data_IF_710843429615
#
_entry.id   IF_710843429615
#
_cell.length_a   1.000
_cell.length_b   1.000
_cell.length_c   1.000
_cell.angle_alpha   90.00
_cell.angle_beta   90.00
_cell.angle_gamma   90.00
#
_symmetry.space_group_name_H-M   'P 1'
#
loop_
_entity.id
_entity.type
_entity.pdbx_description
1 polymer ?
#
# COMPACT_ATOMS: atom_id res chain seq x y z
N UNK A 1 26.87 16.66 -7.22
CA UNK A 1 25.99 16.87 -6.30
C UNK A 1 24.79 17.05 -5.85
N UNK A 2 24.43 18.30 -7.14
CA UNK A 2 23.43 19.25 -7.08
C UNK A 2 22.34 18.61 -7.50
N UNK A 3 22.73 18.26 -8.97
CA UNK A 3 21.56 17.10 -10.13
C UNK A 3 21.20 16.05 -9.42
N UNK A 4 22.33 14.75 -8.52
CA UNK A 4 21.65 13.73 -7.50
C UNK A 4 20.68 14.25 -6.74
N UNK A 5 20.97 15.49 -5.64
CA UNK A 5 19.70 15.95 -5.28
C UNK A 5 18.31 16.35 -5.78
N UNK A 6 18.18 17.16 -7.01
CA UNK A 6 17.34 17.29 -7.71
C UNK A 6 16.34 15.94 -8.01
N UNK A 7 17.09 15.30 -8.71
CA UNK A 7 16.95 13.63 -9.16
C UNK A 7 16.15 12.99 -7.54
N UNK A 8 16.78 13.07 -6.34
CA UNK A 8 15.93 12.57 -5.16
C UNK A 8 14.86 13.05 -4.99
N UNK A 9 14.82 14.74 -4.86
CA UNK A 9 13.68 15.37 -4.55
C UNK A 9 12.56 15.10 -5.29
N UNK A 10 12.81 15.27 -6.52
CA UNK A 10 11.39 14.23 -7.99
C UNK A 10 11.23 12.99 -7.64
N UNK A 11 11.69 12.52 -7.19
CA UNK A 11 11.38 10.70 -6.75
C UNK A 11 10.38 10.93 -5.68
N UNK A 12 11.03 11.53 -4.85
CA UNK A 12 10.11 12.10 -3.63
C UNK A 12 8.94 12.82 -3.31
N UNK A 13 8.90 13.84 -4.74
CA UNK A 13 7.64 14.28 -4.71
C UNK A 13 6.56 13.65 -5.33
N UNK A 14 7.19 12.52 -6.48
CA UNK A 14 5.74 11.91 -6.91
C UNK A 14 5.82 10.76 -6.20
N UNK A 15 6.48 10.09 -5.34
CA UNK A 15 5.88 9.43 -4.14
C UNK A 15 4.72 10.07 -3.55
N UNK A 16 5.31 11.56 -2.85
CA UNK A 16 4.00 12.23 -2.14
C UNK A 16 2.82 12.40 -2.69
N UNK A 17 2.87 12.27 -4.54
CA UNK A 17 1.79 12.86 -5.69
C UNK A 17 0.90 10.80 -5.35
N UNK A 18 1.61 10.41 -5.42
CA UNK A 18 0.68 9.31 -5.48
C UNK A 18 -0.05 8.89 -4.25
N UNK A 19 0.61 9.27 -3.20
CA UNK A 19 -0.64 8.79 -1.58
C UNK A 19 -1.70 9.86 -1.78
N UNK A 20 -1.19 11.03 -2.00
CA UNK A 20 -2.78 11.86 -2.28
C UNK A 20 -3.63 11.63 -3.28
N UNK A 21 -3.05 11.25 -4.18
CA UNK A 21 -3.77 10.68 -5.11
C UNK A 21 -4.89 9.71 -4.67
N UNK A 22 -4.52 8.81 -3.74
CA UNK A 22 -5.11 7.85 -3.75
C UNK A 22 -5.88 7.82 -2.81
N UNK A 23 -5.37 8.64 -1.90
CA UNK A 23 -6.57 9.09 -0.27
C UNK A 23 -7.30 10.05 -0.56
N UNK A 24 -7.05 11.48 -1.93
CA UNK A 24 -8.07 12.05 -2.57
C UNK A 24 -9.42 10.73 -3.19
N UNK A 25 -8.48 10.06 -3.81
CA UNK A 25 -9.86 9.15 -4.42
C UNK A 25 -11.17 8.14 -3.91
N UNK A 26 -10.27 7.93 -2.86
CA UNK A 26 -10.63 6.91 -1.57
C UNK A 26 -11.61 7.89 -0.87
N UNK A 27 -11.20 8.66 -0.45
CA UNK A 27 -12.46 9.79 0.00
C UNK A 27 -13.59 10.36 -0.69
N UNK A 28 -13.51 10.13 -1.81
CA UNK A 28 -14.83 10.08 -2.97
C UNK A 28 -15.52 9.31 -3.00
N UNK A 29 -14.87 8.02 -2.56
CA UNK A 29 -15.58 6.40 -2.58
C UNK A 29 -16.42 6.39 -1.39
N UNK A 30 -15.96 7.45 0.27
CA UNK A 30 -16.12 7.10 1.44
C UNK A 30 -15.56 6.00 2.22
N UNK A 31 -14.33 6.46 1.68
CA UNK A 31 -13.27 4.77 2.40
C UNK A 31 -12.17 6.17 2.93
N UNK A 32 -11.62 6.50 3.90
CA UNK A 32 -10.71 7.38 4.82
C UNK A 32 -9.82 6.69 5.06
N UNK A 33 -8.87 7.00 4.70
CA UNK A 33 -7.13 6.54 4.77
C UNK A 33 -6.71 7.36 4.95
N UNK A 34 -5.37 7.26 6.56
CA UNK A 34 -4.11 8.26 6.92
C UNK A 34 -2.97 7.79 5.85
N UNK A 35 -2.15 9.18 5.40
CA UNK A 35 -1.48 8.60 4.77
C UNK A 35 0.22 9.25 5.20
N UNK A 36 1.03 8.74 5.44
CA UNK A 36 2.66 8.84 6.06
C UNK A 36 3.03 9.11 4.64
N UNK A 37 3.67 10.64 4.66
CA UNK A 37 4.26 10.91 3.51
C UNK A 37 5.72 11.02 3.76
N UNK A 38 6.49 10.84 4.83
CA UNK A 38 7.77 10.65 5.33
C UNK A 38 8.21 9.05 5.01
N UNK A 39 6.94 8.28 5.29
CA UNK A 39 7.75 6.82 5.12
C UNK A 39 7.19 6.24 3.75
N UNK A 40 5.99 6.93 3.18
CA UNK A 40 5.39 6.41 2.04
C UNK A 40 4.77 5.62 2.34
N UNK A 41 3.42 5.58 3.09
CA UNK A 41 2.58 4.50 3.52
C UNK A 41 1.62 5.18 3.31
N UNK A 42 0.63 4.30 2.87
CA UNK A 42 -0.92 4.67 3.34
C UNK A 42 -1.21 3.66 4.23
N UNK A 43 -2.46 3.97 5.36
CA UNK A 43 -2.83 3.11 6.71
C UNK A 43 -3.97 3.17 6.38
N UNK A 44 -4.30 1.88 6.25
CA UNK A 44 -6.09 1.36 6.87
C UNK A 44 -6.19 0.61 7.58
N UNK A 45 -6.95 1.40 8.34
CA UNK A 45 -7.30 0.56 10.07
C UNK A 45 -8.08 -0.62 9.93
N UNK A 46 -7.26 -1.84 10.71
CA UNK A 46 -7.90 -2.66 10.81
C UNK A 46 -9.18 -3.13 10.77
N UNK A 47 -9.62 -2.42 11.85
CA UNK A 47 -11.35 -2.21 12.28
C UNK A 47 -12.60 -2.50 11.02
N UNK A 48 -11.87 -1.40 10.05
CA UNK A 48 -12.39 -1.81 8.88
C UNK A 48 -12.41 -2.47 7.65
N UNK A 49 -11.32 -3.57 8.08
CA UNK A 49 -11.07 -4.41 7.34
C UNK A 49 -11.57 -5.87 7.69
N UNK A 50 -11.38 -6.10 9.10
CA UNK A 50 -11.15 -7.24 9.83
C UNK A 50 -12.32 -7.45 10.69
N UNK A 51 -13.25 -8.28 11.56
CA UNK A 51 -13.78 -8.84 12.40
C UNK A 51 -12.34 -9.11 13.58
N UNK A 52 -13.06 -9.21 15.18
CA UNK A 52 -11.99 -9.13 15.80
C UNK A 52 -11.28 -10.39 15.85
N UNK A 53 -10.51 -11.16 16.28
CA UNK A 53 -9.19 -12.14 16.38
C UNK A 53 -9.43 -12.97 14.77
N UNK A 54 -9.87 -12.30 13.93
CA UNK A 54 -9.99 -12.84 12.02
C UNK A 54 -8.68 -12.56 11.26
N UNK A 55 -8.84 -13.20 10.47
CA UNK A 55 -7.74 -13.13 9.30
C UNK A 55 -8.36 -12.40 8.13
N UNK A 56 -9.39 -13.38 7.94
CA UNK A 56 -10.10 -12.94 6.57
C UNK A 56 -11.28 -11.78 6.66
N UNK A 57 -11.43 -10.98 5.56
CA UNK A 57 -11.60 -9.80 5.37
C UNK A 57 -13.47 -9.94 5.65
N UNK A 58 -13.93 -9.06 6.51
CA UNK A 58 -15.14 -8.81 6.53
C UNK A 58 -16.03 -8.30 5.56
N UNK A 59 -17.28 -8.07 5.95
CA UNK A 59 -18.28 -7.36 4.76
C UNK A 59 -17.79 -6.11 4.03
N UNK A 60 -17.63 -5.10 5.40
CA UNK A 60 -17.43 -4.00 5.30
C UNK A 60 -15.75 -4.43 4.52
N UNK A 61 -14.99 -4.77 4.36
CA UNK A 61 -13.44 -5.15 4.48
C UNK A 61 -13.17 -5.37 3.41
N UNK A 62 -14.62 -6.21 2.75
CA UNK A 62 -14.20 -6.92 1.31
C UNK A 62 -14.70 -5.60 0.34
N UNK A 63 -15.60 -4.56 1.07
CA UNK A 63 -16.11 -3.11 0.21
C UNK A 63 -14.64 -2.65 0.10
N UNK A 64 -14.26 -2.44 1.09
CA UNK A 64 -13.25 -1.50 1.41
C UNK A 64 -12.16 -1.73 0.00
N UNK A 65 -11.87 -2.69 0.43
CA UNK A 65 -10.48 -3.27 -0.48
C UNK A 65 -10.79 -3.21 -1.99
N UNK A 66 -12.27 -3.67 -2.42
CA UNK A 66 -12.40 -3.05 -3.74
C UNK A 66 -12.84 -2.02 -4.32
N UNK A 67 -12.99 -0.77 -3.89
CA UNK A 67 -12.24 0.55 -3.29
C UNK A 67 -11.31 0.88 -3.75
N UNK A 68 -10.61 -0.17 -2.86
CA UNK A 68 -9.12 0.56 -2.88
C UNK A 68 -8.08 0.18 -3.86
N UNK A 69 -8.63 -1.13 -4.61
CA UNK A 69 -8.47 -1.89 -5.55
C UNK A 69 -8.60 -1.20 -7.35
N UNK A 70 -10.03 -0.70 -6.83
CA UNK A 70 -10.28 0.06 -8.16
C UNK A 70 -9.61 1.34 -8.13
N UNK A 71 -9.09 2.36 -7.15
CA UNK A 71 -8.14 2.97 -7.12
C UNK A 71 -6.96 2.86 -7.40
N UNK A 72 -6.43 1.97 -7.31
CA UNK A 72 -4.63 1.31 -7.40
C UNK A 72 -5.10 1.13 -8.90
N UNK A 73 -6.02 0.75 -9.19
CA UNK A 73 -5.65 0.18 -10.83
C UNK A 73 -5.72 1.41 -11.82
N UNK A 74 -6.63 2.55 -11.21
CA UNK A 74 -6.72 3.74 -12.32
C UNK A 74 -5.33 4.50 -11.88
N UNK A 75 -4.47 4.29 -10.49
CA UNK A 75 -3.53 5.35 -10.57
C UNK A 75 -2.63 4.61 -10.49
N UNK A 76 -1.97 3.63 -10.31
CA UNK A 76 -0.52 2.76 -10.56
C UNK A 76 0.19 2.74 -11.86
N UNK A 77 -1.03 2.42 -13.04
CA UNK A 77 -0.54 2.30 -14.24
C UNK A 77 0.30 3.19 -15.12
N UNK A 78 -0.10 4.72 -14.19
CA UNK A 78 0.46 6.27 -14.43
C UNK A 78 2.00 5.39 -14.22
N UNK A 79 2.78 4.99 -13.13
CA UNK A 79 3.86 5.04 -12.61
C UNK A 79 4.67 3.74 -12.83
N UNK A 80 3.84 2.84 -14.06
CA UNK A 80 4.36 1.44 -13.79
C UNK A 80 5.13 1.01 -15.36
N UNK A 81 5.86 0.02 -15.71
CA UNK A 81 6.27 -0.55 -16.58
C UNK A 81 4.81 -0.68 -17.47
N UNK A 82 4.41 -0.47 -18.71
CA UNK A 82 3.18 -0.75 -19.38
C UNK A 82 4.00 -1.35 -20.84
N UNK A 83 3.37 -1.92 -21.28
CA UNK A 83 3.09 -2.49 -22.75
C UNK A 83 2.85 -1.22 -23.52
N UNK A 84 3.13 -1.92 -25.17
CA UNK A 84 2.91 -0.40 -25.81
C UNK A 84 1.17 -0.17 -26.30
N UNK A 85 0.56 -1.14 -25.59
CA UNK A 85 -0.86 -1.34 -26.22
C UNK A 85 -1.60 -0.54 -24.64
N UNK A 86 -1.16 -0.68 -23.76
CA UNK A 86 -0.94 -0.27 -22.16
C UNK A 86 -0.57 1.53 -22.33
N UNK A 87 0.04 1.23 -22.86
CA UNK A 87 0.93 2.86 -23.26
C UNK A 87 0.16 4.33 -23.36
N UNK A 88 -0.85 3.17 -24.70
CA UNK A 88 -1.54 4.09 -25.53
C UNK A 88 -2.76 4.81 -24.52
N UNK A 89 -2.95 3.67 -23.78
CA UNK A 89 -4.53 3.88 -23.02
C UNK A 89 -3.94 5.12 -21.93
N UNK A 90 -3.31 4.76 -21.25
CA UNK A 90 -2.46 5.35 -19.81
C UNK A 90 -2.13 6.67 -20.19
N UNK A 91 -1.41 7.04 -21.11
CA UNK A 91 -0.89 7.77 -21.42
C UNK A 91 -1.97 9.25 -21.52
N UNK A 92 -3.01 8.85 -22.04
CA UNK A 92 -4.47 9.50 -22.35
C UNK A 92 -5.00 9.81 -20.38
N UNK A 93 -4.99 8.64 -19.99
CA UNK A 93 -5.83 8.44 -18.50
C UNK A 93 -4.65 9.58 -17.61
N UNK A 94 -3.76 9.58 -17.36
CA UNK A 94 -2.83 9.77 -16.88
C UNK A 94 -2.10 11.53 -16.97
N UNK A 95 -2.67 11.55 -17.94
CA UNK A 95 -2.24 12.77 -18.74
C UNK A 95 -0.69 13.24 -19.16
N UNK A 96 -0.55 12.18 -19.42
CA UNK A 96 1.01 11.43 -19.34
C UNK A 96 1.70 10.72 -18.04
N UNK A 97 2.32 9.69 -18.76
CA UNK A 97 3.17 8.58 -18.21
C UNK A 97 4.14 9.18 -16.81
N UNK A 98 4.10 9.09 -15.55
CA UNK A 98 5.66 9.50 -14.70
C UNK A 98 6.58 8.94 -15.40
N UNK A 99 8.07 9.96 -15.18
CA UNK A 99 8.92 9.02 -15.65
C UNK A 99 9.79 8.36 -14.31
N UNK A 100 9.34 8.47 -13.20
CA UNK A 100 9.77 8.60 -12.16
C UNK A 100 8.62 7.11 -11.56
N UNK A 101 9.12 5.91 -11.69
CA UNK A 101 8.36 4.30 -11.33
C UNK A 101 8.46 4.22 -9.86
N UNK A 102 7.15 3.29 -9.65
CA UNK A 102 7.09 2.57 -8.60
C UNK A 102 7.99 1.24 -8.76
N UNK A 103 8.73 0.90 -7.66
CA UNK A 103 9.57 -0.50 -7.88
C UNK A 103 8.77 -1.09 -6.91
N UNK A 104 8.22 -1.22 -5.97
CA UNK A 104 7.38 -2.42 -5.31
C UNK A 104 6.32 -1.66 -4.56
N UNK A 105 5.17 -2.01 -4.40
CA UNK A 105 4.30 -1.70 -3.00
C UNK A 105 4.10 -2.38 -1.97
N UNK A 106 4.44 -3.19 -0.97
CA UNK A 106 4.19 -3.64 0.63
C UNK A 106 2.82 -4.18 1.15
N UNK A 107 2.40 -4.78 1.03
CA UNK A 107 1.13 -4.88 1.83
C UNK A 107 1.65 -5.28 3.14
N UNK A 108 1.41 -4.53 4.26
CA UNK A 108 2.29 -5.09 5.36
C UNK A 108 1.79 -5.55 6.42
N UNK A 109 0.97 -6.25 6.98
CA UNK A 109 0.76 -6.38 8.26
C UNK A 109 0.90 -6.02 9.57
N UNK A 110 0.37 -5.54 10.62
CA UNK A 110 0.32 -5.00 12.05
C UNK A 110 -0.36 -5.59 13.02
N UNK A 111 0.06 -5.72 13.97
CA UNK A 111 -0.97 -6.23 15.18
C UNK A 111 -0.25 -5.65 16.45
N UNK A 112 -0.86 -5.40 17.83
CA UNK A 112 -1.42 -4.57 18.82
C UNK A 112 0.00 -5.48 19.53
N UNK A 113 0.69 -5.19 20.83
CA UNK A 113 1.10 -5.66 21.55
C UNK A 113 1.00 -6.61 22.25
N UNK A 114 -0.90 -6.57 22.37
CA UNK A 114 -1.36 -7.81 23.27
C UNK A 114 -1.04 -8.96 22.87
N UNK A 115 -1.03 -9.80 23.65
CA UNK A 115 -0.90 -11.55 23.47
C UNK A 115 -2.37 -11.55 22.47
N UNK A 116 -2.03 -12.56 21.69
CA UNK A 116 -3.24 -13.33 20.89
C UNK A 116 -2.99 -14.71 20.88
N UNK A 117 -4.25 -15.30 20.98
CA UNK A 117 -4.52 -16.42 21.09
C UNK A 117 -5.58 -16.91 20.61
N UNK A 118 -5.42 -17.82 19.16
CA UNK A 118 -6.48 -18.49 18.76
C UNK A 118 -5.91 -20.10 18.54
N UNK A 119 -6.58 -21.01 18.35
CA UNK A 119 -6.62 -23.00 18.13
C UNK A 119 -6.15 -22.91 16.93
N UNK A 120 -5.99 -21.60 15.83
CA UNK A 120 -5.73 -21.89 14.13
C UNK A 120 -4.45 -20.96 14.07
N UNK A 121 -4.18 -20.23 14.82
CA UNK A 121 -3.00 -19.20 14.83
C UNK A 121 -2.50 -18.69 15.59
N UNK A 122 -0.86 -19.02 15.82
CA UNK A 122 0.07 -19.10 16.61
C UNK A 122 0.31 -18.06 17.47
N UNK A 123 0.40 -17.09 17.03
CA UNK A 123 0.55 -15.49 17.40
C UNK A 123 0.29 -14.32 16.39
N UNK A 124 0.85 -13.38 16.62
CA UNK A 124 0.77 -11.81 16.28
C UNK A 124 1.50 -11.80 14.91
N UNK A 125 2.55 -12.47 14.83
CA UNK A 125 2.99 -12.67 13.75
C UNK A 125 2.30 -13.37 12.13
N UNK A 126 1.91 -14.32 12.72
CA UNK A 126 1.23 -14.97 12.00
C UNK A 126 -0.26 -14.44 11.40
N UNK A 127 -0.58 -13.86 12.78
CA UNK A 127 -2.00 -13.25 12.11
C UNK A 127 -1.98 -11.83 11.44
N UNK A 128 -1.05 -11.02 11.66
CA UNK A 128 -0.71 -9.84 10.75
C UNK A 128 -0.09 -10.37 9.25
N UNK A 129 0.39 -11.56 9.10
CA UNK A 129 0.83 -12.17 7.75
C UNK A 129 -0.41 -12.33 6.89
N UNK A 130 -1.34 -13.43 7.53
CA UNK A 130 -2.60 -13.81 7.08
C UNK A 130 -3.54 -12.56 6.64
N UNK A 131 -3.81 -11.41 7.61
CA UNK A 131 -4.34 -10.54 7.33
C UNK A 131 -3.96 -9.33 5.93
N UNK A 132 -2.32 -9.52 6.15
CA UNK A 132 -1.87 -9.28 4.55
C UNK A 132 -2.10 -9.49 3.32
N UNK A 133 -2.10 -10.83 3.42
CA UNK A 133 -1.89 -12.06 2.47
C UNK A 133 -3.59 -11.79 2.02
N UNK A 134 -4.79 -11.80 3.29
CA UNK A 134 -6.18 -11.41 2.63
C UNK A 134 -5.98 -10.66 2.10
N UNK A 135 -5.40 -9.43 2.26
CA UNK A 135 -5.83 -7.68 1.85
C UNK A 135 -5.14 -7.89 0.31
N UNK A 136 -4.27 -8.77 0.17
CA UNK A 136 -3.23 -8.80 -1.31
C UNK A 136 -4.24 -9.85 -2.05
N UNK A 137 -4.51 -10.66 -1.64
CA UNK A 137 -5.71 -11.87 -2.21
C UNK A 137 -6.26 -11.06 -3.11
N UNK A 138 -7.25 -9.93 -2.21
CA UNK A 138 -8.67 -9.06 -2.61
C UNK A 138 -7.82 -8.41 -3.61
N UNK A 139 -6.81 -7.45 -3.09
CA UNK A 139 -6.39 -6.36 -4.35
C UNK A 139 -6.04 -7.22 -5.58
N UNK A 140 -5.45 -7.69 -5.44
CA UNK A 140 -4.36 -8.71 -6.97
C UNK A 140 -5.32 -9.29 -7.77
N UNK A 141 -6.97 -9.52 -7.40
CA UNK A 141 -8.18 -10.15 -8.19
C UNK A 141 -8.22 -9.06 -9.32
N UNK A 142 -8.14 -7.57 -9.36
CA UNK A 142 -7.82 -6.86 -10.08
C UNK A 142 -6.89 -6.84 -11.30
N UNK A 143 -6.91 -7.27 -12.19
CA UNK A 143 -6.60 -7.92 -13.36
C UNK A 143 -6.03 -6.98 -13.34
N UNK A 144 -6.01 -5.35 -14.00
CA UNK A 144 -5.17 -4.24 -13.96
C UNK A 144 -4.14 -3.68 -12.81
N UNK A 145 -4.73 -4.19 -11.74
CA UNK A 145 -3.45 -4.44 -10.54
C UNK A 145 -2.15 -5.69 -10.52
N UNK A 146 -2.74 -7.03 -10.72
CA UNK A 146 -2.29 -8.38 -10.82
C UNK A 146 -0.67 -8.20 -12.09
N UNK A 147 -1.14 -7.53 -13.02
CA UNK A 147 -0.50 -7.73 -14.46
C UNK A 147 1.13 -6.45 -14.25
N UNK A 148 0.68 -5.35 -12.82
CA UNK A 148 1.67 -4.00 -13.10
C UNK A 148 3.50 -4.69 -12.75
N UNK A 149 4.19 -4.03 -13.64
CA UNK A 149 5.54 -4.60 -12.83
C UNK A 149 6.46 -3.22 -13.43
N UNK A 150 7.76 -3.10 -12.73
CA UNK A 150 8.42 -1.91 -12.49
C UNK A 150 9.47 -2.10 -13.40
N UNK A 151 10.56 -1.39 -13.67
CA UNK A 151 10.79 -1.29 -14.98
C UNK A 151 12.16 -2.35 -15.07
N UNK A 152 12.17 -3.11 -14.28
CA UNK A 152 13.21 -4.72 -14.37
C UNK A 152 12.17 -5.62 -14.71
N UNK A 153 10.70 -5.44 -14.56
CA UNK A 153 10.14 -6.63 -15.01
C UNK A 153 9.16 -7.08 -13.95
N UNK A 154 9.49 -7.19 -12.65
CA UNK A 154 9.31 -7.44 -11.52
C UNK A 154 8.07 -7.39 -10.42
N UNK A 155 6.83 -8.10 -10.57
CA UNK A 155 5.31 -7.68 -9.96
C UNK A 155 5.94 -6.54 -9.08
N UNK A 156 5.17 -5.56 -8.84
CA UNK A 156 4.60 -4.33 -8.30
C UNK A 156 4.53 -4.93 -6.36
N UNK A 157 3.71 -6.00 -6.47
CA UNK A 157 2.96 -5.79 -5.48
C UNK A 157 3.60 -7.25 -4.20
N UNK A 158 3.58 -7.01 -3.01
CA UNK A 158 4.18 -7.94 -2.37
C UNK A 158 3.63 -7.92 -0.97
N UNK A 159 3.63 -9.09 -0.55
CA UNK A 159 3.11 -9.58 1.35
C UNK A 159 4.36 -8.85 2.10
N UNK A 160 4.05 -8.49 3.20
CA UNK A 160 4.98 -8.75 4.53
C UNK A 160 3.87 -8.48 6.56
N UNK A 161 4.32 -9.79 6.98
CA UNK A 161 3.58 -9.70 8.24
C UNK A 161 4.95 -8.89 9.67
N UNK A 162 4.48 -8.13 10.10
CA UNK A 162 5.54 -7.43 11.05
C UNK A 162 4.80 -7.68 12.93
N UNK A 163 4.15 -8.32 13.06
CA UNK A 163 3.10 -8.36 14.07
C UNK A 163 3.61 -7.37 14.96
N UNK A 164 3.72 -7.36 16.20
CA UNK A 164 3.74 -6.15 17.20
C UNK A 164 5.01 -5.44 17.07
N UNK A 165 5.84 -5.96 16.25
CA UNK A 165 7.41 -5.32 16.45
C UNK A 165 7.67 -3.90 15.81
N UNK A 166 6.19 -3.15 15.44
CA UNK A 166 6.66 -1.94 14.46
C UNK A 166 5.43 -1.06 14.93
N UNK A 167 5.31 -0.51 16.53
CA UNK A 167 4.29 -0.03 17.16
C UNK A 167 4.62 1.09 16.28
N UNK A 168 3.29 2.19 16.26
CA UNK A 168 3.20 3.74 16.21
C UNK A 168 3.97 4.56 16.84
N UNK A 169 4.47 5.77 16.90
CA UNK A 169 4.64 6.62 18.15
C UNK A 169 3.05 7.46 18.14
N UNK A 170 2.64 7.07 19.57
CA UNK A 170 1.35 7.21 20.30
C UNK A 170 1.76 7.71 21.54
N UNK A 171 1.01 8.86 21.83
CA UNK A 171 0.81 9.35 23.38
C UNK A 171 -0.66 9.70 23.96
N UNK A 172 -1.43 8.61 23.14
CA UNK A 172 -2.78 8.16 23.75
C UNK A 172 -2.99 7.70 24.85
N UNK A 173 -4.17 7.17 25.18
CA UNK A 173 -4.43 6.13 26.22
C UNK A 173 -4.38 4.78 25.35
N UNK A 174 -3.66 3.77 26.26
CA UNK A 174 -3.64 2.83 26.05
C UNK A 174 -4.37 2.08 24.86
N UNK A 175 -5.79 1.89 24.87
CA UNK A 175 -5.98 1.35 24.11
C UNK A 175 -6.45 1.93 22.85
N UNK A 176 -6.10 2.93 22.70
CA UNK A 176 -6.18 4.07 21.74
C UNK A 176 -4.75 3.30 20.51
N UNK A 177 -3.72 3.60 21.14
CA UNK A 177 -2.72 3.33 20.74
C UNK A 177 -2.64 1.99 19.83
N UNK A 178 -3.40 0.75 20.68
CA UNK A 178 -3.64 -0.50 20.14
C UNK A 178 -4.40 -0.33 18.91
N UNK A 179 -5.22 0.30 19.09
CA UNK A 179 -6.29 0.59 17.73
C UNK A 179 -5.46 1.10 16.49
N UNK A 180 -3.98 1.81 17.04
CA UNK A 180 -3.62 2.47 15.95
C UNK A 180 -2.38 1.22 15.20
N UNK A 181 -1.91 0.62 16.33
CA UNK A 181 -1.25 -0.50 15.78
C UNK A 181 -1.73 -1.76 15.03
N UNK A 182 -2.97 -1.88 15.44
CA UNK A 182 -4.07 -2.63 14.92
C UNK A 182 -3.89 -1.91 13.00
N UNK A 183 -3.33 -2.21 11.81
CA UNK A 183 -3.71 -1.45 10.67
C UNK A 183 -2.76 -2.24 9.75
N UNK A 184 -3.37 -2.35 8.50
CA UNK A 184 -2.61 -2.42 7.11
C UNK A 184 -2.04 -1.54 6.76
N UNK A 185 -1.05 -1.79 6.12
CA UNK A 185 -0.35 -0.41 5.68
C UNK A 185 0.35 -0.77 4.00
N UNK A 186 -0.16 0.09 2.71
CA UNK A 186 0.70 -0.09 1.56
C UNK A 186 1.99 1.05 1.66
N UNK A 187 3.12 0.32 1.72
CA UNK A 187 4.28 0.90 1.77
C UNK A 187 4.88 1.20 0.22
N UNK A 188 4.64 2.25 -0.58
CA UNK A 188 5.37 2.57 -1.41
C UNK A 188 7.30 2.56 -2.01
N UNK A 189 7.49 2.06 -2.36
CA UNK A 189 8.79 1.99 -3.02
C UNK A 189 9.06 2.45 -4.23
N UNK A 190 9.93 3.58 -4.34
CA UNK A 190 10.32 4.32 -5.81
C UNK A 190 11.46 3.77 -6.50
N UNK A 191 11.51 3.70 -7.76
CA UNK A 191 12.86 3.61 -8.44
C UNK A 191 14.09 4.11 -7.97
N UNK A 192 15.24 3.88 -8.18
CA UNK A 192 16.50 4.17 -8.33
C UNK A 192 16.40 4.67 -9.31
N UNK A 193 16.71 6.68 -9.63
CA UNK A 193 16.99 7.13 -10.88
C UNK A 193 18.39 6.41 -11.93
N UNK A 194 17.92 6.59 -12.73
CA UNK A 194 18.98 5.28 -13.99
C UNK A 194 19.85 6.53 -14.16
N UNK A 195 20.11 7.52 -13.92
CA UNK A 195 21.22 8.49 -13.39
C UNK A 195 22.04 8.39 -12.23
N UNK A 196 21.75 7.57 -11.57
CA UNK A 196 22.58 6.95 -10.32
C UNK A 196 22.83 5.92 -10.23
N UNK A 197 22.33 5.12 -11.74
CA UNK A 197 22.80 3.70 -11.55
C UNK A 197 24.26 3.45 -11.99
N UNK A 198 24.98 4.55 -12.84
CA UNK A 198 26.16 4.40 -13.06
C UNK A 198 27.22 5.21 -11.92
#
# INVERSE_FOLDING_TARGET
AKEIENLILSVNETKIEILKKIQARLMKLDFRVEIDEKTGVIRLPQKEMFATAEHQLSRDGIENIKKLSIVLGEILPCYSKLNNQLKMVYTLKCNGLSENKIDAVFIEGHADARPFYSPTIKDNQELSTKRALSAFNAIVANENINRLKNSNNEFLLSVSGYGDKRPLPCFDAKEVCYSKDRRIDLRFIMEIPKKMKN
#
